data_IF_547651309916
#
_entry.id   IF_547651309916
#
_cell.length_a   1.000
_cell.length_b   1.000
_cell.length_c   1.000
_cell.angle_alpha   90.00
_cell.angle_beta   90.00
_cell.angle_gamma   90.00
#
_symmetry.space_group_name_H-M   'P 1'
#
loop_
_entity.id
_entity.type
_entity.pdbx_description
1 polymer ?
#
# COMPACT_ATOMS: atom_id res chain seq x y z
N UNK A 1 -15.35 -5.77 -5.44
CA UNK A 1 -14.34 -5.50 -6.39
C UNK A 1 -14.63 -3.81 -6.33
N UNK A 2 -15.42 -3.31 -6.64
CA UNK A 2 -15.26 -1.48 -6.86
C UNK A 2 -14.22 -0.84 -5.83
N UNK A 3 -14.07 -1.47 -4.36
CA UNK A 3 -12.96 -0.93 -3.86
C UNK A 3 -11.95 -1.21 -3.96
N UNK A 4 -11.63 -2.36 -4.06
CA UNK A 4 -10.09 -2.45 -5.03
C UNK A 4 -9.95 -1.61 -6.32
N UNK A 5 -10.88 -1.44 -7.27
CA UNK A 5 -10.43 -0.59 -8.26
C UNK A 5 -10.13 1.07 -7.84
N UNK A 6 -11.10 1.18 -7.26
CA UNK A 6 -10.30 2.43 -6.33
C UNK A 6 -9.18 2.84 -6.00
N UNK A 7 -8.61 1.78 -5.35
CA UNK A 7 -7.38 2.11 -4.98
C UNK A 7 -6.09 1.20 -6.09
N UNK A 8 -6.36 1.14 -6.98
CA UNK A 8 -5.77 0.61 -7.96
C UNK A 8 -6.03 1.98 -8.89
N UNK A 9 -7.02 2.52 -9.21
CA UNK A 9 -6.76 3.90 -9.55
C UNK A 9 -6.31 4.98 -8.78
N UNK A 10 -5.65 4.55 -7.74
CA UNK A 10 -5.06 5.56 -6.71
C UNK A 10 -3.69 5.94 -6.97
N UNK A 11 -3.55 4.41 -6.82
CA UNK A 11 -2.10 3.94 -7.03
C UNK A 11 -1.21 4.15 -8.63
N UNK A 12 -2.16 3.68 -9.69
CA UNK A 12 -1.81 3.98 -10.88
C UNK A 12 -1.70 5.50 -11.64
N UNK A 13 -2.87 6.31 -10.84
CA UNK A 13 -2.47 8.12 -10.79
C UNK A 13 -1.56 8.17 -10.22
N UNK A 14 -0.74 8.24 -8.74
CA UNK A 14 0.00 8.61 -7.76
C UNK A 14 1.48 7.96 -8.82
N UNK A 15 1.42 6.56 -9.24
CA UNK A 15 2.76 6.31 -10.32
C UNK A 15 2.92 7.33 -11.46
N UNK A 16 2.50 7.58 -12.13
CA UNK A 16 2.39 7.82 -13.22
C UNK A 16 2.49 9.10 -12.67
N UNK A 17 1.94 10.20 -11.69
CA UNK A 17 2.41 11.55 -11.39
C UNK A 17 3.85 11.62 -10.42
N UNK A 18 3.97 11.08 -10.30
CA UNK A 18 5.44 10.73 -9.88
C UNK A 18 6.51 10.57 -10.58
N UNK A 19 6.22 9.66 -11.71
CA UNK A 19 6.99 9.79 -13.06
C UNK A 19 7.49 11.25 -13.81
N UNK A 20 6.33 11.77 -13.38
CA UNK A 20 5.49 13.10 -14.79
C UNK A 20 6.87 14.01 -13.71
N UNK A 21 6.70 14.09 -12.55
CA UNK A 21 7.30 15.31 -11.55
C UNK A 21 8.43 15.64 -11.77
N UNK A 22 9.14 14.45 -12.07
CA UNK A 22 11.18 14.92 -12.23
C UNK A 22 11.58 14.91 -11.13
N UNK A 23 10.80 14.19 -9.57
CA UNK A 23 11.13 14.19 -8.50
C UNK A 23 12.59 13.67 -8.66
N UNK A 24 12.22 11.71 -9.54
CA UNK A 24 12.44 11.01 -9.43
C UNK A 24 13.81 10.69 -10.03
N UNK A 25 14.17 12.01 -10.87
CA UNK A 25 15.37 12.03 -11.30
C UNK A 25 16.44 12.08 -10.64
N UNK A 26 17.91 11.08 -11.35
CA UNK A 26 18.98 10.91 -10.39
C UNK A 26 18.85 9.89 -9.26
N UNK A 27 17.98 9.13 -9.26
CA UNK A 27 17.34 7.99 -8.10
C UNK A 27 16.83 6.61 -8.96
N UNK A 28 17.68 5.91 -9.55
CA UNK A 28 17.75 5.28 -10.78
C UNK A 28 17.24 4.16 -10.25
N UNK A 29 17.20 3.21 -9.25
CA UNK A 29 16.44 2.13 -8.46
C UNK A 29 15.16 2.52 -8.55
N UNK A 30 14.90 4.05 -7.68
CA UNK A 30 13.30 4.03 -7.59
C UNK A 30 12.84 4.55 -8.87
N UNK A 31 13.47 4.94 -9.72
CA UNK A 31 12.50 5.26 -11.23
C UNK A 31 12.27 4.15 -11.73
N UNK A 32 13.46 3.48 -11.79
CA UNK A 32 13.16 1.96 -12.44
C UNK A 32 11.80 1.06 -12.00
N UNK A 33 11.63 1.37 -10.32
CA UNK A 33 10.69 0.35 -9.74
C UNK A 33 9.74 1.22 -10.26
N UNK A 34 9.14 2.66 -9.77
CA UNK A 34 8.01 3.21 -10.40
C UNK A 34 7.37 2.97 -11.26
N UNK A 35 8.79 3.02 -12.69
CA UNK A 35 8.08 2.67 -14.20
C UNK A 35 7.80 1.18 -14.29
N UNK A 36 8.13 0.26 -13.36
CA UNK A 36 7.76 -1.00 -13.45
C UNK A 36 6.41 -1.48 -12.93
N UNK A 37 6.02 -0.85 -11.41
CA UNK A 37 4.93 -0.99 -10.93
C UNK A 37 3.98 0.13 -10.81
N UNK A 38 3.95 1.37 -11.86
CA UNK A 38 3.17 1.73 -12.57
C UNK A 38 2.15 1.27 -13.87
N UNK A 39 2.78 0.11 -14.46
CA UNK A 39 2.55 -0.60 -15.21
C UNK A 39 1.94 -1.93 -14.98
N UNK A 40 2.32 -2.31 -13.54
CA UNK A 40 1.01 -2.94 -12.86
C UNK A 40 0.08 -2.35 -12.54
N UNK A 41 0.05 -1.73 -12.07
CA UNK A 41 -1.21 -0.69 -11.53
C UNK A 41 -2.34 -0.62 -13.08
N UNK A 42 -1.46 0.03 -14.13
CA UNK A 42 -2.52 0.03 -15.48
C UNK A 42 -3.10 -1.54 -15.86
N UNK A 43 -2.69 -2.41 -15.55
CA UNK A 43 -2.54 -3.65 -15.84
C UNK A 43 -3.93 -4.11 -14.31
N UNK A 44 -3.85 -4.15 -13.38
CA UNK A 44 -4.66 -4.30 -12.67
C UNK A 44 -6.02 -3.32 -12.27
N UNK A 45 -6.18 -2.29 -12.55
CA UNK A 45 -6.97 -1.00 -13.44
C UNK A 45 -7.57 -1.92 -14.34
N UNK A 46 -6.82 -2.30 -15.63
CA UNK A 46 -7.84 -3.17 -16.63
C UNK A 46 -8.43 -4.36 -16.41
N UNK A 47 -8.14 -5.19 -15.59
CA UNK A 47 -8.67 -6.45 -15.09
C UNK A 47 -9.67 -6.02 -14.27
N UNK A 48 -9.55 -5.01 -13.28
CA UNK A 48 -10.90 -4.93 -12.75
C UNK A 48 -12.20 -4.30 -13.42
N UNK A 49 -11.81 -2.91 -14.42
CA UNK A 49 -12.80 -2.37 -15.20
C UNK A 49 -13.45 -3.74 -15.80
N UNK A 50 -12.50 -4.41 -16.60
CA UNK A 50 -13.24 -5.49 -17.47
C UNK A 50 -14.16 -6.72 -16.52
N UNK A 51 -13.78 -6.95 -15.63
CA UNK A 51 -14.07 -7.76 -14.40
C UNK A 51 -15.56 -7.44 -14.05
N UNK A 52 -15.55 -5.92 -13.80
CA UNK A 52 -16.95 -5.02 -13.15
C UNK A 52 -17.68 -5.33 -14.34
N UNK A 53 -17.71 -4.47 -15.36
CA UNK A 53 -17.92 -4.34 -16.37
C UNK A 53 -18.94 -3.02 -16.08
N UNK A 54 -20.70 -2.77 -16.74
CA UNK A 54 -21.00 -1.83 -16.16
C UNK A 54 -20.94 -1.13 -14.63
N UNK A 55 -20.47 -2.16 -13.74
CA UNK A 55 -20.58 -1.92 -12.53
C UNK A 55 -19.31 -0.94 -11.85
N UNK A 56 -18.60 -0.84 -13.15
CA UNK A 56 -17.32 -0.46 -12.32
C UNK A 56 -17.38 1.09 -12.31
N UNK A 57 -17.17 1.57 -10.94
CA UNK A 57 -16.91 2.98 -10.34
C UNK A 57 -15.87 3.47 -11.30
N UNK A 58 -16.53 4.78 -11.68
CA UNK A 58 -15.28 6.13 -12.63
C UNK A 58 -14.12 6.54 -11.54
N UNK A 59 -13.22 6.43 -12.28
CA UNK A 59 -11.84 7.08 -12.09
C UNK A 59 -12.07 8.34 -10.76
N UNK A 60 -11.66 8.09 -9.39
CA UNK A 60 -12.16 9.67 -8.72
C UNK A 60 -10.80 10.48 -9.18
N UNK A 61 -10.91 12.24 -8.52
CA UNK A 61 -10.16 13.24 -9.28
C UNK A 61 -9.16 13.34 -7.30
N UNK A 62 -7.77 12.71 -7.27
CA UNK A 62 -7.23 12.73 -6.24
C UNK A 62 -6.45 13.68 -6.11
N UNK A 63 -6.11 14.19 -4.79
CA UNK A 63 -5.52 14.81 -4.45
C UNK A 63 -4.82 14.47 -3.10
N UNK A 64 -2.84 14.35 -4.24
CA UNK A 64 -2.38 13.63 -3.45
C UNK A 64 -1.67 14.72 -2.39
N UNK A 65 -2.17 15.54 -2.06
CA UNK A 65 -1.52 16.83 -0.88
C UNK A 65 -2.15 16.50 0.49
N UNK A 66 -3.20 15.49 0.39
CA UNK A 66 -3.77 15.40 1.57
C UNK A 66 -4.37 16.52 2.34
N UNK A 67 -4.85 17.41 1.69
CA UNK A 67 -4.97 18.84 2.24
C UNK A 67 -3.68 19.60 2.27
N UNK A 68 -3.41 19.72 1.62
CA UNK A 68 -1.48 20.34 2.14
C UNK A 68 -0.61 19.78 2.99
N UNK A 69 -0.81 18.38 2.99
CA UNK A 69 0.17 17.69 4.32
C UNK A 69 1.33 17.34 3.70
N UNK A 70 1.15 16.99 2.33
CA UNK A 70 2.38 16.55 1.33
C UNK A 70 2.07 17.78 0.20
N UNK A 71 3.37 17.24 -0.48
CA UNK A 71 3.85 17.98 -1.43
C UNK A 71 4.64 17.17 -2.18
N UNK A 72 4.55 15.62 -2.44
CA UNK A 72 5.03 14.53 -3.00
C UNK A 72 5.74 15.13 -4.61
N UNK A 73 5.15 16.01 -5.53
CA UNK A 73 5.34 15.95 -6.58
C UNK A 73 6.46 17.45 -7.04
N UNK A 74 6.54 18.43 -5.82
CA UNK A 74 7.30 19.11 -5.82
C UNK A 74 6.35 20.62 -6.78
N UNK A 75 5.64 20.39 -6.18
CA UNK A 75 4.13 21.12 -7.17
C UNK A 75 3.93 22.57 -6.08
N UNK A 76 4.02 22.59 -5.18
CA UNK A 76 4.10 23.59 -4.26
C UNK A 76 4.97 24.17 -3.57
N UNK A 77 6.56 24.05 -4.07
CA UNK A 77 7.44 24.74 -3.94
C UNK A 77 8.13 23.81 -2.62
N UNK A 78 7.96 22.75 -2.19
CA UNK A 78 9.08 21.46 -1.51
C UNK A 78 10.00 21.49 -2.28
N UNK A 79 11.05 21.16 -1.44
CA UNK A 79 12.59 20.94 -2.05
C UNK A 79 12.44 19.42 -2.77
N UNK A 80 13.58 19.12 -3.54
CA UNK A 80 13.31 17.81 -4.21
C UNK A 80 13.53 16.56 -3.45
N UNK A 81 14.78 16.88 -2.21
CA UNK A 81 15.09 15.82 -1.63
C UNK A 81 13.79 15.13 -0.84
N UNK A 82 12.96 16.62 0.40
CA UNK A 82 11.91 16.64 0.78
C UNK A 82 10.74 15.39 0.07
N UNK A 83 10.24 16.32 -1.45
CA UNK A 83 9.80 15.30 -1.94
C UNK A 83 9.88 14.49 -2.63
N UNK A 84 10.89 13.88 -2.85
CA UNK A 84 11.39 12.23 -3.33
C UNK A 84 11.17 11.17 -1.94
N UNK A 85 11.44 11.85 -0.27
CA UNK A 85 11.13 11.35 0.95
C UNK A 85 9.65 11.27 0.89
N UNK A 86 8.55 12.06 0.52
CA UNK A 86 7.28 11.50 0.66
C UNK A 86 6.56 10.93 -0.48
N UNK A 87 6.72 10.98 -1.72
CA UNK A 87 6.88 9.98 -2.78
C UNK A 87 7.13 8.54 -2.35
N UNK A 88 8.56 8.53 -1.71
CA UNK A 88 8.46 7.17 -1.48
C UNK A 88 7.26 6.50 -0.18
N UNK A 89 7.46 7.66 0.80
CA UNK A 89 6.36 7.52 2.40
C UNK A 89 4.95 7.09 1.66
N UNK A 90 4.48 7.96 0.90
CA UNK A 90 3.17 7.25 0.35
C UNK A 90 3.04 6.47 -0.33
N UNK A 91 4.21 5.97 -1.55
CA UNK A 91 3.84 4.91 -2.25
C UNK A 91 4.05 3.55 -1.22
N UNK A 92 4.82 3.54 -0.53
CA UNK A 92 4.51 2.94 0.62
C UNK A 92 3.27 2.41 1.24
N UNK A 93 2.90 3.76 2.13
CA UNK A 93 1.66 3.81 2.27
C UNK A 93 0.20 3.44 1.43
N UNK A 94 0.47 3.45 0.54
CA UNK A 94 -0.92 2.88 -0.89
C UNK A 94 -0.31 1.64 -1.10
N UNK A 95 0.72 1.12 -1.16
CA UNK A 95 1.11 -0.30 -1.48
C UNK A 95 0.54 -1.50 -0.09
N UNK A 96 0.82 -0.66 0.92
CA UNK A 96 0.55 -1.73 2.36
C UNK A 96 -1.05 -1.24 3.04
N UNK A 97 -1.54 -0.32 2.10
CA UNK A 97 -2.81 -0.56 2.11
C UNK A 97 -3.67 -1.68 1.37
N UNK A 98 -3.35 -1.28 -0.07
CA UNK A 98 -3.73 -2.46 -0.74
C UNK A 98 -3.33 -4.06 -0.65
N UNK A 99 -2.05 -4.21 -0.24
CA UNK A 99 -2.12 -5.90 0.37
C UNK A 99 -2.94 -5.86 1.26
N UNK A 100 -3.22 -5.40 2.25
CA UNK A 100 -4.30 -5.36 3.66
C UNK A 100 -5.66 -5.49 2.77
N UNK A 101 -6.37 -4.60 2.07
CA UNK A 101 -7.02 -4.14 1.85
C UNK A 101 -7.73 -5.66 0.84
N UNK A 102 -6.71 -6.10 -0.10
CA UNK A 102 -7.05 -7.63 -0.48
C UNK A 102 -7.03 -8.68 0.17
N UNK A 103 -6.30 -9.17 0.89
CA UNK A 103 -6.43 -9.68 1.94
C UNK A 103 -7.56 -9.92 2.62
N UNK A 104 -7.94 -8.64 3.55
CA UNK A 104 -9.31 -8.61 3.93
C UNK A 104 -10.07 -8.57 3.30
N UNK A 105 -10.36 -8.18 2.13
CA UNK A 105 -11.55 -8.87 1.36
C UNK A 105 -11.51 -10.11 0.45
N UNK A 106 -10.90 -10.77 0.11
CA UNK A 106 -10.89 -12.24 0.09
C UNK A 106 -12.08 -13.04 0.26
N UNK A 107 -12.15 -12.72 1.50
CA UNK A 107 -13.49 -13.50 2.06
C UNK A 107 -14.84 -13.39 0.99
N UNK A 108 -15.52 -12.07 0.54
CA UNK A 108 -15.78 -11.77 -0.18
C UNK A 108 -16.09 -12.10 -1.56
N UNK A 109 -14.63 -12.86 -1.91
CA UNK A 109 -14.68 -13.56 -3.40
C UNK A 109 -14.62 -14.91 -3.52
N UNK A 110 -15.17 -15.38 -2.03
CA UNK A 110 -15.22 -16.73 -2.01
C UNK A 110 -15.80 -17.55 -3.25
N UNK A 111 -16.11 -18.50 -3.63
CA UNK A 111 -16.79 -19.30 -4.76
C UNK A 111 -17.16 -18.27 -5.99
N UNK A 112 -16.39 -17.31 -5.98
CA UNK A 112 -16.42 -16.38 -7.48
C UNK A 112 -15.03 -16.54 -8.27
N UNK A 113 -15.28 -16.43 -9.20
CA UNK A 113 -14.01 -16.63 -10.68
C UNK A 113 -12.93 -15.82 -10.64
N UNK A 114 -13.38 -14.47 -9.53
CA UNK A 114 -12.74 -13.45 -9.19
C UNK A 114 -11.78 -13.71 -8.13
N UNK A 115 -11.67 -14.28 -7.09
CA UNK A 115 -10.51 -15.11 -5.99
C UNK A 115 -9.33 -14.96 -6.55
N UNK A 116 -9.46 -15.84 -7.33
CA UNK A 116 -7.85 -16.23 -7.71
C UNK A 116 -6.91 -15.40 -8.17
N UNK A 117 -7.65 -14.39 -9.34
CA UNK A 117 -6.72 -13.28 -9.62
C UNK A 117 -6.72 -12.27 -8.81
N UNK A 118 -7.50 -11.93 -7.80
CA UNK A 118 -7.30 -10.92 -6.28
C UNK A 118 -6.51 -11.30 -5.86
N UNK A 119 -6.01 -12.83 -5.61
CA UNK A 119 -5.07 -13.11 -4.72
C UNK A 119 -3.62 -13.00 -5.59
N UNK A 120 -3.51 -13.27 -6.86
CA UNK A 120 -2.48 -12.85 -7.61
C UNK A 120 -2.17 -11.41 -7.76
N UNK A 121 -3.04 -10.77 -7.73
CA UNK A 121 -2.65 -9.25 -7.04
C UNK A 121 -2.22 -8.87 -6.01
N UNK A 122 -2.72 -9.61 -4.91
CA UNK A 122 -2.61 -9.29 -3.73
C UNK A 122 -1.06 -9.63 -3.13
N UNK A 123 -0.36 -10.89 -3.66
CA UNK A 123 0.63 -11.02 -3.74
C UNK A 123 1.79 -10.09 -4.67
N UNK A 124 1.70 -9.66 -5.67
CA UNK A 124 1.95 -8.93 -6.61
C UNK A 124 2.45 -7.46 -5.73
N UNK A 125 1.27 -6.93 -5.10
CA UNK A 125 1.05 -6.03 -4.06
C UNK A 125 2.63 -5.63 -2.98
N UNK A 126 2.19 -7.06 -2.40
CA UNK A 126 3.09 -7.08 -1.43
C UNK A 126 5.08 -7.22 -1.77
N UNK A 127 5.01 -7.40 -3.20
CA UNK A 127 6.33 -7.30 -3.64
C UNK A 127 6.73 -5.98 -3.73
N UNK A 128 5.30 -4.94 -4.59
CA UNK A 128 6.04 -3.43 -4.56
C UNK A 128 5.93 -3.20 -3.30
N UNK A 129 5.42 -3.45 -2.27
CA UNK A 129 5.54 -3.28 -0.91
C UNK A 129 6.80 -2.99 -0.20
N UNK A 130 7.39 -4.43 -0.51
CA UNK A 130 8.83 -5.15 0.32
C UNK A 130 9.77 -4.03 -0.82
N UNK A 131 9.47 -4.19 -2.52
CA UNK A 131 10.93 -3.00 -3.11
C UNK A 131 10.97 -1.67 -2.45
N UNK A 132 9.38 -0.93 -2.60
CA UNK A 132 9.44 0.13 -1.78
C UNK A 132 10.01 0.61 -0.89
N UNK A 133 9.37 -0.48 0.58
CA UNK A 133 10.65 -0.37 1.90
C UNK A 133 12.23 -0.26 1.80
N UNK A 134 12.49 -1.42 0.77
CA UNK A 134 13.94 -1.42 0.67
C UNK A 134 14.93 -0.63 0.00
N UNK A 135 13.77 0.22 -1.13
CA UNK A 135 14.65 1.38 -1.83
C UNK A 135 14.69 2.61 -0.55
N UNK A 136 13.49 2.57 0.66
CA UNK A 136 13.60 3.48 1.89
C UNK A 136 14.95 3.04 2.65
N UNK A 137 15.41 2.17 2.88
CA UNK A 137 15.78 1.43 3.52
C UNK A 137 15.74 0.81 4.68
N UNK A 138 13.71 0.67 4.98
CA UNK A 138 13.67 -0.49 5.67
C UNK A 138 13.28 -1.93 5.49
N UNK A 139 12.95 -2.59 6.82
CA UNK A 139 12.70 -3.94 6.24
C UNK A 139 12.13 -4.36 4.89
N UNK A 140 11.79 -5.29 4.62
CA UNK A 140 11.13 -5.82 3.53
C UNK A 140 9.43 -6.27 3.82
N UNK A 141 9.33 -5.84 5.23
CA UNK A 141 8.08 -6.46 5.67
C UNK A 141 7.34 -5.27 7.29
N UNK A 142 6.68 -5.35 7.63
CA UNK A 142 6.15 -4.76 9.07
C UNK A 142 6.44 -5.79 10.20
N UNK A 143 7.35 -4.58 10.98
CA UNK A 143 7.80 -5.03 12.32
C UNK A 143 6.64 -4.76 13.36
N UNK A 144 5.86 -5.49 14.08
CA UNK A 144 4.61 -4.82 14.83
C UNK A 144 3.56 -3.96 14.20
N UNK A 145 3.31 -2.68 14.52
CA UNK A 145 2.71 -2.20 13.63
C UNK A 145 3.25 -0.63 13.47
N UNK A 146 4.41 -0.26 13.02
CA UNK A 146 5.36 -0.16 12.83
C UNK A 146 5.66 0.74 11.14
N UNK A 147 5.29 1.40 11.07
CA UNK A 147 4.86 2.67 9.78
C UNK A 147 6.35 2.81 9.12
N UNK A 148 7.88 2.78 10.27
CA UNK A 148 8.89 2.84 9.60
C UNK A 148 9.51 4.10 9.30
N UNK A 149 10.47 4.61 10.22
CA UNK A 149 11.33 5.93 10.05
C UNK A 149 10.52 6.61 9.34
N UNK A 150 10.57 7.56 8.89
CA UNK A 150 10.05 8.71 8.61
C UNK A 150 8.25 8.62 7.84
N UNK A 151 7.82 8.73 8.19
CA UNK A 151 6.26 8.24 7.69
C UNK A 151 5.93 8.71 9.21
N UNK A 152 4.73 9.75 8.28
CA UNK A 152 4.41 10.67 9.20
C UNK A 152 3.02 10.02 9.91
N UNK A 153 2.88 10.90 10.96
CA UNK A 153 1.74 10.14 12.13
C UNK A 153 0.18 9.47 11.52
N UNK A 154 -0.26 10.68 10.63
CA UNK A 154 -1.24 10.56 9.63
C UNK A 154 -1.48 8.77 9.31
N UNK A 155 -0.07 8.21 8.83
CA UNK A 155 0.16 6.92 7.85
C UNK A 155 -0.07 6.00 9.05
N UNK A 156 -0.23 5.82 10.35
CA UNK A 156 -0.48 4.66 11.20
C UNK A 156 -1.71 3.89 11.02
N UNK A 157 -3.21 4.46 10.24
CA UNK A 157 -3.71 3.95 10.50
C UNK A 157 -3.73 2.85 9.09
N UNK A 158 -2.80 2.53 8.25
CA UNK A 158 -2.23 1.39 7.59
C UNK A 158 -1.34 0.70 8.03
N UNK A 159 -1.00 0.53 9.27
CA UNK A 159 -0.73 -0.52 10.66
C UNK A 159 -0.95 -1.06 10.89
N UNK A 160 -2.14 -0.42 11.64
CA UNK A 160 -2.66 -0.59 12.65
C UNK A 160 -3.43 -1.93 12.77
N UNK A 161 -3.10 -3.20 13.65
CA UNK A 161 -3.73 -4.62 13.64
C UNK A 161 -2.39 -5.36 13.18
N UNK A 162 -1.53 -5.01 12.55
CA UNK A 162 -0.16 -5.72 12.36
C UNK A 162 0.64 -6.62 13.40
N UNK A 163 0.34 -5.69 14.29
CA UNK A 163 1.04 -6.39 16.16
C UNK A 163 0.47 -7.68 16.26
N UNK A 164 -0.35 -8.13 15.40
CA UNK A 164 -1.38 -9.54 15.95
C UNK A 164 0.03 -10.87 15.82
N UNK A 165 0.06 -11.45 16.71
CA UNK A 165 0.65 -12.35 17.25
C UNK A 165 -0.09 -13.82 17.32
N UNK A 166 -1.37 -13.97 17.05
CA UNK A 166 -2.16 -14.92 17.18
C UNK A 166 -2.75 -15.25 15.77
N UNK A 167 -2.48 -16.06 14.89
CA UNK A 167 -3.16 -16.70 13.96
C UNK A 167 -4.08 -17.58 13.80
N UNK A 168 -5.14 -17.79 13.70
CA UNK A 168 -6.27 -18.50 14.29
C UNK A 168 -6.37 -19.18 15.17
N UNK A 169 -5.96 -18.23 16.09
CA UNK A 169 -6.77 -18.91 17.20
C UNK A 169 -5.40 -19.27 18.30
N UNK A 170 -4.15 -19.21 17.71
CA UNK A 170 -2.99 -19.77 17.92
C UNK A 170 -2.18 -18.89 18.69
N UNK A 171 -1.80 -19.02 19.47
CA UNK A 171 0.07 -17.74 20.19
C UNK A 171 1.01 -17.80 19.57
N UNK A 172 2.06 -17.32 18.69
CA UNK A 172 2.62 -17.97 18.48
C UNK A 172 4.08 -17.61 19.40
N UNK A 173 3.90 -16.41 20.20
CA UNK A 173 4.91 -15.79 21.17
C UNK A 173 5.31 -17.06 22.16
N UNK A 174 3.89 -17.77 22.07
CA UNK A 174 4.65 -18.83 23.45
C UNK A 174 5.37 -20.42 22.45
N UNK A 175 5.22 -20.18 21.21
CA UNK A 175 6.31 -21.34 20.86
C UNK A 175 7.63 -20.94 20.90
N UNK A 176 8.30 -21.77 21.41
CA UNK A 176 9.91 -21.87 21.20
C UNK A 176 10.54 -21.86 20.26
N UNK A 177 10.78 -20.71 19.56
CA UNK A 177 11.15 -20.09 18.76
C UNK A 177 12.49 -18.99 19.29
N UNK A 178 12.56 -18.57 20.20
CA UNK A 178 13.36 -17.83 20.57
C UNK A 178 14.68 -18.56 21.68
N UNK A 179 15.40 -18.97 19.96
CA UNK A 179 16.87 -19.08 20.29
C UNK A 179 17.82 -17.71 20.10
N UNK A 180 18.47 -17.36 20.91
CA UNK A 180 19.49 -15.91 21.20
C UNK A 180 19.68 -15.65 19.39
N UNK A 181 19.65 -16.64 18.43
CA UNK A 181 20.25 -16.19 16.95
C UNK A 181 18.94 -16.11 16.39
N UNK A 182 17.79 -15.92 17.19
CA UNK A 182 16.68 -15.95 15.77
C UNK A 182 16.31 -14.48 16.38
N UNK A 183 16.16 -13.93 17.46
CA UNK A 183 16.07 -11.82 17.86
C UNK A 183 14.95 -12.55 19.22
N UNK A 184 14.36 -11.23 18.64
CA UNK A 184 12.77 -11.23 19.34
C UNK A 184 12.01 -11.63 19.01
N UNK A 185 11.17 -12.30 19.58
CA UNK A 185 9.87 -13.46 19.23
C UNK A 185 8.86 -12.73 18.56
N UNK A 186 8.66 -11.92 19.36
CA UNK A 186 7.37 -11.01 19.00
C UNK A 186 7.93 -10.20 17.60
N UNK A 187 8.98 -9.49 17.49
CA UNK A 187 9.47 -8.85 16.24
C UNK A 187 9.04 -10.02 15.14
N UNK A 188 9.70 -11.11 15.22
CA UNK A 188 9.95 -12.08 14.46
C UNK A 188 8.65 -13.00 14.14
N UNK A 189 7.69 -12.78 15.29
CA UNK A 189 6.09 -13.29 14.47
C UNK A 189 5.49 -12.05 13.78
N UNK A 190 5.36 -11.18 14.08
CA UNK A 190 4.91 -10.20 13.52
C UNK A 190 4.99 -9.79 11.96
N UNK A 191 6.58 -10.01 11.95
CA UNK A 191 7.37 -10.17 10.08
C UNK A 191 6.53 -11.12 9.62
N UNK A 192 6.40 -12.35 10.05
CA UNK A 192 6.14 -13.34 9.34
C UNK A 192 4.59 -13.40 8.95
N UNK A 193 3.86 -12.56 9.31
CA UNK A 193 2.32 -12.40 8.69
C UNK A 193 1.79 -10.60 8.27
N UNK A 194 1.72 -10.72 6.98
CA UNK A 194 0.92 -9.31 6.94
C UNK A 194 -0.56 -9.64 7.13
N UNK A 195 -1.11 -8.91 7.53
CA UNK A 195 -2.74 -8.79 8.42
C UNK A 195 -3.97 -7.99 7.71
N UNK A 196 -4.77 -8.82 7.96
CA UNK A 196 -6.02 -8.22 7.28
C UNK A 196 -6.39 -6.79 7.48
N UNK A 197 -6.74 -6.18 6.57
CA UNK A 197 -7.27 -4.80 6.95
C UNK A 197 -9.28 -4.27 6.53
N UNK A 198 -10.12 -3.93 7.69
CA UNK A 198 -11.41 -4.22 6.46
C UNK A 198 -11.70 -3.03 5.43
N UNK A 199 -12.67 -3.08 4.77
CA UNK A 199 -13.10 -2.67 3.56
C UNK A 199 -13.08 -0.90 4.31
N UNK A 200 -14.10 -0.41 5.25
CA UNK A 200 -14.07 0.72 5.82
C UNK A 200 -13.05 0.87 6.12
N UNK A 201 -11.77 0.64 6.52
CA UNK A 201 -10.43 1.07 6.95
C UNK A 201 -9.71 1.52 5.51
N UNK A 202 -9.90 0.94 4.54
CA UNK A 202 -9.23 1.52 3.16
C UNK A 202 -9.58 2.19 2.92
N UNK A 203 -11.81 2.33 2.77
CA UNK A 203 -12.14 3.37 2.61
C UNK A 203 -11.79 5.06 2.94
N UNK A 204 -11.74 4.50 4.56
CA UNK A 204 -11.28 5.83 5.12
C UNK A 204 -9.75 6.60 4.74
N UNK A 205 -8.71 5.49 4.79
CA UNK A 205 -7.35 5.95 4.28
C UNK A 205 -7.67 6.42 2.66
N UNK A 206 -8.14 5.95 2.07
CA UNK A 206 -8.04 6.04 0.43
C UNK A 206 -8.78 7.38 0.12
N UNK A 207 -10.01 8.02 0.80
CA UNK A 207 -10.86 9.04 0.85
C UNK A 207 -10.22 10.47 1.72
N UNK A 208 -8.67 10.00 2.26
CA UNK A 208 -7.59 11.64 2.51
C UNK A 208 -7.42 11.87 0.74
N UNK A 209 -6.90 11.22 -0.17
CA UNK A 209 -6.63 11.52 -1.36
C UNK A 209 -7.73 11.61 -2.33
N UNK A 210 -9.25 11.04 -1.97
CA UNK A 210 -10.22 11.90 -2.75
C UNK A 210 -10.58 13.29 -2.77
N UNK A 211 -10.45 13.65 -4.00
CA UNK A 211 -11.17 15.05 -3.83
C UNK A 211 -12.58 15.34 -3.64
N UNK A 212 -13.24 15.62 -2.50
CA UNK A 212 -14.66 15.86 -2.38
C UNK A 212 -15.57 16.79 -3.72
N UNK A 213 -16.32 15.93 -4.40
CA UNK A 213 -17.42 16.64 -5.54
C UNK A 213 -17.74 17.44 -4.51
N UNK A 214 -17.97 18.60 -4.80
CA UNK A 214 -18.68 19.69 -4.30
C UNK A 214 -20.29 19.22 -4.74
N UNK A 215 -20.54 19.01 -3.46
CA UNK A 215 -22.34 18.71 -3.98
C UNK A 215 -23.23 19.58 -4.38
#
# INVERSE_FOLDING_TARGET
MNLALTLEYLEAEFYMKALESGVLAGHARAEAAYMQISKHEDAHVAFLMEALGDSAVSKPTFDFTAGGSFDPFAENGTDMDTAYAQLLALAQAFEDTGVRAYKGQAGNLMNTPYLEPALQIHSVEARHASEIRQIRGLEGWITGNMRGDGMPEATQPVYDGEENVTQGGVDLTGLTYADDLVGDVTEAVTQAFDEPMSGDTAVAIASLFIVSEDM
#
